data_IF_557777103311
#
_entry.id   IF_557777103311
#
_cell.length_a   1.000
_cell.length_b   1.000
_cell.length_c   1.000
_cell.angle_alpha   90.00
_cell.angle_beta   90.00
_cell.angle_gamma   90.00
#
_symmetry.space_group_name_H-M   'P 1'
#
loop_
_entity.id
_entity.type
_entity.pdbx_description
1 polymer ?
#
# COMPACT_ATOMS: atom_id res chain seq x y z
N UNK A 1 11.35 26.10 2.70
CA UNK A 1 9.40 25.70 2.68
C UNK A 1 9.00 27.23 2.36
N UNK A 2 8.46 27.49 1.22
CA UNK A 2 7.84 28.64 1.01
C UNK A 2 6.59 28.75 1.40
N UNK A 3 5.97 29.74 2.14
CA UNK A 3 4.71 29.55 2.83
C UNK A 3 3.10 30.14 1.67
N UNK A 4 2.34 28.93 1.88
CA UNK A 4 1.27 28.93 0.51
C UNK A 4 1.11 30.31 0.12
N UNK A 5 1.05 31.40 0.97
CA UNK A 5 0.30 32.29 0.72
C UNK A 5 1.66 33.52 -0.41
N UNK A 6 2.76 33.09 -0.44
CA UNK A 6 3.66 33.73 -1.13
C UNK A 6 3.74 32.66 -2.74
N UNK A 7 3.32 31.60 -2.56
CA UNK A 7 2.77 30.72 -3.88
C UNK A 7 2.35 31.72 -5.13
N UNK A 8 1.42 32.11 -4.50
CA UNK A 8 0.16 33.27 -5.42
C UNK A 8 0.86 34.38 -5.96
N UNK A 9 1.73 35.15 -5.04
CA UNK A 9 2.50 36.29 -5.31
C UNK A 9 3.89 36.03 -6.33
N UNK A 10 4.48 35.38 -5.99
CA UNK A 10 5.39 34.07 -6.87
C UNK A 10 4.46 33.91 -8.54
N UNK A 11 3.69 34.09 -8.86
CA UNK A 11 3.36 33.83 -10.60
C UNK A 11 3.00 35.63 -10.87
N UNK A 12 3.34 36.80 -10.31
CA UNK A 12 3.18 37.88 -10.95
C UNK A 12 4.52 38.20 -11.87
N UNK A 13 5.68 37.84 -11.39
CA UNK A 13 6.65 37.36 -12.16
C UNK A 13 7.58 36.30 -12.88
N UNK A 14 8.00 36.32 -13.82
CA UNK A 14 8.15 35.36 -14.25
C UNK A 14 9.51 34.72 -14.12
N UNK A 15 10.48 35.58 -13.37
CA UNK A 15 11.50 35.45 -13.08
C UNK A 15 11.55 34.27 -11.44
N UNK A 16 10.17 34.89 -10.71
CA UNK A 16 10.08 34.38 -9.67
C UNK A 16 9.23 32.68 -9.84
N UNK A 17 8.75 32.60 -10.62
CA UNK A 17 8.11 31.45 -10.96
C UNK A 17 8.83 30.51 -11.72
N UNK A 18 9.85 30.95 -12.50
CA UNK A 18 11.07 30.09 -12.64
C UNK A 18 11.51 29.60 -11.33
N UNK A 19 12.40 30.29 -10.52
CA UNK A 19 12.49 30.14 -9.26
C UNK A 19 11.83 29.03 -7.98
N UNK A 20 10.24 29.14 -8.33
CA UNK A 20 9.28 28.22 -7.53
C UNK A 20 9.55 26.81 -8.32
N UNK A 21 9.64 26.93 -9.41
CA UNK A 21 9.63 25.64 -10.18
C UNK A 21 11.14 25.18 -10.07
N UNK A 22 12.18 25.82 -9.74
CA UNK A 22 13.22 25.05 -10.13
C UNK A 22 13.47 24.25 -8.09
N UNK A 23 12.53 25.46 -7.27
CA UNK A 23 12.13 24.80 -6.01
C UNK A 23 11.69 23.08 -5.84
N UNK A 24 10.50 23.18 -6.77
CA UNK A 24 9.87 22.20 -6.99
C UNK A 24 10.82 20.88 -7.44
N UNK A 25 11.59 21.16 -7.95
CA UNK A 25 12.44 19.92 -9.20
C UNK A 25 13.62 19.56 -8.30
N UNK A 26 14.47 20.54 -7.23
CA UNK A 26 15.39 20.30 -6.22
C UNK A 26 14.45 19.35 -5.00
N UNK A 27 13.41 19.65 -5.13
CA UNK A 27 12.56 19.23 -3.32
C UNK A 27 12.22 17.55 -4.22
N UNK A 28 11.89 17.73 -5.12
CA UNK A 28 11.50 16.13 -5.93
C UNK A 28 12.89 15.33 -5.98
N UNK A 29 13.89 15.78 -6.14
CA UNK A 29 15.47 15.59 -6.15
C UNK A 29 16.30 14.82 -5.79
N UNK A 30 15.83 15.72 -4.01
CA UNK A 30 16.33 15.26 -3.09
C UNK A 30 15.76 14.19 -2.40
N UNK A 31 14.05 14.11 -2.61
CA UNK A 31 13.12 13.10 -1.92
C UNK A 31 13.95 11.57 -2.48
N UNK A 32 14.25 11.63 -4.48
CA UNK A 32 14.87 10.82 -4.99
C UNK A 32 15.71 10.05 -4.40
N UNK A 33 16.93 11.22 -4.07
CA UNK A 33 18.61 10.84 -3.88
C UNK A 33 18.28 10.21 -2.08
N UNK A 34 17.23 10.48 -1.93
CA UNK A 34 17.41 9.94 0.18
C UNK A 34 16.52 8.27 -0.70
N UNK A 35 15.63 8.53 -1.41
CA UNK A 35 15.00 7.25 -1.41
C UNK A 35 16.38 5.69 -1.83
N UNK A 36 17.05 6.51 -3.16
CA UNK A 36 18.37 5.47 -3.55
C UNK A 36 19.39 5.68 -2.43
N UNK A 37 19.61 6.57 -1.86
CA UNK A 37 20.61 6.32 -0.22
C UNK A 37 20.13 5.61 0.48
N UNK A 38 18.63 5.09 0.61
CA UNK A 38 18.04 4.31 1.43
C UNK A 38 18.17 2.87 1.02
N UNK A 39 18.55 2.66 -0.07
CA UNK A 39 18.27 1.45 -0.89
C UNK A 39 16.63 1.33 -0.65
N UNK A 40 16.18 2.04 -0.51
CA UNK A 40 14.31 1.45 -0.81
C UNK A 40 13.66 1.07 -1.53
N UNK A 41 13.87 0.32 -2.44
CA UNK A 41 13.13 -0.53 -3.76
C UNK A 41 13.73 -1.52 -3.38
N UNK A 42 15.07 -1.95 -3.52
CA UNK A 42 15.34 -3.31 -3.65
C UNK A 42 15.15 -4.28 -2.11
N UNK A 43 15.20 -3.33 -1.28
CA UNK A 43 15.10 -3.44 0.25
C UNK A 43 13.43 -4.00 0.00
N UNK A 44 12.45 -3.56 -0.25
CA UNK A 44 11.11 -3.30 -0.24
C UNK A 44 10.34 -4.86 -1.32
N UNK A 45 11.15 -4.96 -2.19
CA UNK A 45 11.28 -5.69 -2.92
C UNK A 45 11.77 -7.19 -2.64
N UNK A 46 12.79 -7.19 -1.86
CA UNK A 46 12.80 -8.88 -1.07
C UNK A 46 12.41 -8.80 -0.28
N UNK A 47 11.68 -7.97 0.68
CA UNK A 47 10.88 -8.13 1.79
C UNK A 47 9.47 -8.93 1.39
N UNK A 48 9.29 -8.25 0.28
CA UNK A 48 7.87 -8.56 -0.45
C UNK A 48 8.05 -10.04 -0.90
N UNK A 49 9.04 -10.35 -1.60
CA UNK A 49 9.47 -11.37 -2.57
C UNK A 49 9.48 -12.92 -1.14
N UNK A 50 10.13 -12.62 -0.34
CA UNK A 50 9.99 -13.83 1.46
C UNK A 50 8.71 -13.74 2.03
N UNK A 51 7.99 -12.58 2.09
CA UNK A 51 6.37 -12.65 2.67
C UNK A 51 5.30 -13.15 1.89
N UNK A 52 5.46 -13.14 0.49
CA UNK A 52 4.90 -13.34 -0.64
C UNK A 52 3.58 -12.80 -0.82
N UNK A 53 3.61 -11.43 0.00
CA UNK A 53 2.25 -10.46 -0.51
C UNK A 53 2.53 -9.53 -1.41
N UNK A 54 1.74 -8.21 -1.65
CA UNK A 54 1.30 -7.58 -2.84
C UNK A 54 2.39 -6.34 -2.26
N UNK A 55 3.36 -6.08 -3.60
CA UNK A 55 5.06 -4.82 -3.04
C UNK A 55 3.75 -3.36 -2.80
N UNK A 56 2.67 -3.09 -3.14
CA UNK A 56 2.47 -1.52 -2.97
C UNK A 56 2.05 -1.65 -1.18
N UNK A 57 1.88 -2.68 -0.07
CA UNK A 57 1.95 -2.39 1.11
C UNK A 57 2.81 -2.40 1.62
N UNK A 58 4.00 -3.41 1.26
CA UNK A 58 4.81 -3.33 1.86
C UNK A 58 5.70 -1.99 1.68
N UNK A 59 5.72 -1.53 0.33
CA UNK A 59 6.07 0.30 0.30
C UNK A 59 4.85 1.26 1.33
N UNK A 60 4.04 0.75 1.93
CA UNK A 60 3.09 1.30 2.36
C UNK A 60 3.72 1.44 4.46
N UNK A 61 4.53 0.19 4.62
CA UNK A 61 4.81 0.42 5.92
C UNK A 61 3.86 -1.29 6.42
N UNK A 62 2.66 -1.99 6.16
CA UNK A 62 2.13 -2.21 7.15
C UNK A 62 3.37 -3.87 7.29
N UNK A 63 3.44 -3.83 8.72
CA UNK A 63 4.62 -4.93 9.01
C UNK A 63 3.46 -6.15 9.30
N UNK A 64 2.80 -6.10 10.00
CA UNK A 64 1.71 -6.90 10.87
C UNK A 64 1.34 -7.50 9.81
N UNK A 65 0.61 -7.14 8.50
CA UNK A 65 0.42 -7.59 7.34
C UNK A 65 1.65 -8.80 6.56
N UNK A 66 2.61 -8.12 6.48
CA UNK A 66 3.87 -9.05 6.10
C UNK A 66 3.80 -10.08 6.85
N UNK A 67 3.53 -10.18 8.15
CA UNK A 67 4.10 -11.03 8.95
C UNK A 67 2.35 -12.48 8.55
N UNK A 68 1.79 -11.55 8.70
CA UNK A 68 0.57 -12.93 8.99
C UNK A 68 0.10 -13.54 7.15
N UNK A 69 1.05 -12.72 6.16
CA UNK A 69 1.31 -13.38 4.68
C UNK A 69 2.37 -14.74 4.61
N UNK A 70 3.03 -14.34 5.42
CA UNK A 70 4.05 -15.19 5.79
C UNK A 70 4.11 -16.34 6.36
N UNK A 71 3.08 -16.07 7.34
CA UNK A 71 2.38 -17.19 8.41
C UNK A 71 1.67 -18.51 7.32
N UNK A 72 0.66 -17.65 6.87
CA UNK A 72 -0.26 -17.98 6.01
C UNK A 72 0.62 -18.73 4.66
N UNK A 73 1.32 -18.37 4.14
CA UNK A 73 1.99 -19.75 3.14
C UNK A 73 2.71 -20.97 3.62
N UNK A 74 3.12 -20.20 4.89
CA UNK A 74 4.14 -21.60 5.16
C UNK A 74 3.28 -22.57 6.24
N UNK A 75 2.00 -22.10 6.76
CA UNK A 75 1.10 -23.11 6.80
C UNK A 75 -0.32 -23.74 6.35
N UNK A 76 -0.22 -23.21 5.15
CA UNK A 76 -0.62 -23.87 4.10
C UNK A 76 0.23 -24.93 2.97
N UNK A 77 1.56 -24.49 3.16
CA UNK A 77 2.70 -25.61 2.63
C UNK A 77 2.72 -26.61 3.42
N UNK A 78 2.61 -26.52 4.89
CA UNK A 78 2.51 -27.67 5.96
C UNK A 78 0.94 -28.18 5.93
N UNK A 79 -0.05 -27.73 5.57
CA UNK A 79 -1.52 -28.47 5.84
C UNK A 79 -1.65 -27.87 6.84
N UNK A 80 -1.99 -27.45 7.45
CA UNK A 80 -2.59 -26.72 9.01
C UNK A 80 -4.02 -25.89 8.00
N UNK A 81 -4.54 -26.01 9.39
CA UNK A 81 -5.63 -25.04 9.31
C UNK A 81 -5.34 -23.39 9.35
N UNK A 82 -5.76 -22.62 8.87
CA UNK A 82 -5.43 -21.44 8.90
C UNK A 82 -6.84 -20.52 9.38
N UNK A 83 -6.72 -19.71 10.22
CA UNK A 83 -8.02 -18.68 11.22
C UNK A 83 -8.64 -18.00 9.68
N UNK A 84 -9.77 -17.64 9.44
CA UNK A 84 -10.50 -17.05 8.86
C UNK A 84 -10.43 -15.41 8.83
N UNK A 85 -10.45 -14.90 7.65
CA UNK A 85 -10.32 -13.80 8.14
C UNK A 85 -11.48 -12.77 8.94
N UNK A 86 -11.28 -12.37 9.93
CA UNK A 86 -12.46 -11.61 10.48
C UNK A 86 -13.29 -9.99 9.90
N UNK A 87 -14.38 -10.29 9.91
CA UNK A 87 -14.87 -9.32 8.91
C UNK A 87 -14.66 -8.12 9.93
N UNK A 88 -14.85 -7.00 9.33
CA UNK A 88 -14.39 -5.71 9.85
C UNK A 88 -15.27 -5.34 11.08
N UNK A 89 -16.59 -6.00 10.94
CA UNK A 89 -17.49 -5.49 12.19
C UNK A 89 -16.39 -6.24 13.66
N UNK A 90 -16.47 -7.64 13.62
CA UNK A 90 -15.80 -8.34 14.52
C UNK A 90 -14.39 -7.67 15.04
N UNK A 91 -13.56 -7.80 14.19
CA UNK A 91 -12.25 -6.74 14.31
C UNK A 91 -12.05 -5.56 15.23
N UNK A 92 -13.46 -4.89 14.69
CA UNK A 92 -13.16 -3.58 15.40
C UNK A 92 -13.70 -3.79 16.84
N UNK A 93 -14.49 -4.57 17.07
CA UNK A 93 -15.18 -4.79 18.70
C UNK A 93 -13.62 -5.95 19.13
N UNK A 94 -13.04 -6.69 18.81
CA UNK A 94 -11.54 -7.04 19.13
C UNK A 94 -10.59 -5.99 19.63
N UNK A 95 -10.12 -4.84 18.80
CA UNK A 95 -9.50 -4.41 18.59
C UNK A 95 -9.83 -2.92 19.86
N UNK A 96 -11.54 -2.42 19.76
CA UNK A 96 -11.61 -2.11 21.21
C UNK A 96 -11.75 -2.34 22.12
N UNK A 97 -11.83 -4.08 22.67
CA UNK A 97 -11.71 -4.54 23.40
C UNK A 97 -10.43 -4.13 23.87
N UNK A 98 -9.16 -4.52 23.52
CA UNK A 98 -7.47 -4.57 23.37
C UNK A 98 -7.16 -3.24 23.41
N UNK A 99 -7.95 -2.00 23.32
CA UNK A 99 -7.73 -0.78 23.20
C UNK A 99 -6.69 0.20 22.37
N UNK A 100 -6.94 -0.64 21.28
CA UNK A 100 -5.57 -0.06 20.74
C UNK A 100 -6.43 1.12 19.48
N UNK A 101 -5.94 1.82 19.04
CA UNK A 101 -6.03 3.02 18.06
C UNK A 101 -5.56 2.35 16.52
N UNK A 102 -6.59 2.26 15.28
CA UNK A 102 -6.37 1.77 14.51
C UNK A 102 -5.50 2.87 13.87
N UNK A 103 -4.73 2.66 12.92
CA UNK A 103 -4.43 3.79 11.89
C UNK A 103 -4.93 3.51 10.94
N UNK A 104 -5.62 4.89 10.12
CA UNK A 104 -6.37 5.00 9.12
C UNK A 104 -5.50 4.00 7.82
N UNK A 105 -4.65 3.37 8.09
CA UNK A 105 -3.48 3.14 6.80
C UNK A 105 -4.01 1.35 6.53
N UNK A 106 -4.89 1.05 6.90
CA UNK A 106 -5.74 -0.36 6.73
C UNK A 106 -7.17 -0.11 5.95
N UNK A 107 -7.40 0.71 5.56
CA UNK A 107 -8.44 0.91 5.01
C UNK A 107 -8.09 0.25 3.35
N UNK A 108 -7.08 0.45 3.15
CA UNK A 108 -6.92 0.75 1.46
C UNK A 108 -6.51 -1.52 1.37
N UNK A 109 -6.47 -2.38 2.45
CA UNK A 109 -7.20 -3.31 2.48
C UNK A 109 -8.27 -3.95 2.07
N UNK A 110 -9.46 -3.21 1.91
CA UNK A 110 -11.03 -2.97 1.21
C UNK A 110 -10.88 -3.55 -0.17
N UNK A 111 -10.12 -2.82 -0.88
CA UNK A 111 -10.21 -3.40 -2.33
C UNK A 111 -9.81 -4.83 -2.57
N UNK A 112 -11.00 -5.21 -2.75
CA UNK A 112 -11.24 -7.06 -3.32
C UNK A 112 -9.98 -7.38 -4.45
N UNK A 113 -9.03 -8.48 -4.48
CA UNK A 113 -8.36 -8.54 -6.14
C UNK A 113 -9.39 -8.38 -6.49
N UNK A 114 -9.12 -7.84 -7.77
CA UNK A 114 -10.13 -7.04 -8.38
C UNK A 114 -10.31 -9.33 -9.60
N UNK A 115 -11.64 -9.65 -9.92
CA UNK A 115 -11.31 -11.01 -9.92
C UNK A 115 -10.30 -11.28 -11.47
N UNK A 116 -9.13 -11.54 -11.28
CA UNK A 116 -8.59 -12.61 -11.83
C UNK A 116 -9.08 -13.65 -12.22
N UNK A 117 -10.66 -13.59 -13.21
CA UNK A 117 -10.85 -14.66 -13.16
C UNK A 117 -9.90 -15.12 -14.84
N UNK A 118 -9.24 -16.53 -13.98
CA UNK A 118 -9.05 -17.41 -14.99
C UNK A 118 -9.80 -18.19 -15.72
N UNK A 119 -10.22 -16.97 -17.27
CA UNK A 119 -10.82 -17.28 -18.41
C UNK A 119 -10.17 -18.59 -19.01
N UNK A 120 -10.23 -19.43 -18.79
CA UNK A 120 -9.93 -21.23 -19.43
C UNK A 120 -11.25 -21.51 -19.61
N UNK A 121 -12.03 -21.21 -20.52
CA UNK A 121 -13.03 -21.98 -20.89
C UNK A 121 -13.72 -23.27 -20.52
N UNK A 122 -14.89 -23.37 -20.72
CA UNK A 122 -15.56 -24.61 -20.27
C UNK A 122 -16.79 -24.02 -20.45
N UNK A 123 -17.65 -24.64 -21.68
CA UNK A 123 -19.13 -23.90 -21.95
C UNK A 123 -19.80 -24.72 -21.63
N UNK A 124 -21.42 -23.77 -22.06
CA UNK A 124 -22.56 -25.00 -22.07
C UNK A 124 -23.92 -24.78 -20.62
N UNK A 125 -24.24 -23.85 -21.04
CA UNK A 125 -26.29 -24.58 -20.42
C UNK A 125 -26.92 -23.61 -20.09
N UNK A 126 -28.05 -22.92 -21.12
CA UNK A 126 -28.86 -22.52 -21.03
C UNK A 126 -30.08 -22.74 -19.61
N UNK A 127 -30.44 -22.00 -18.92
CA UNK A 127 -31.64 -22.21 -17.99
C UNK A 127 -32.14 -20.84 -17.68
N UNK A 128 -33.09 -20.08 -17.91
CA UNK A 128 -34.47 -19.82 -17.40
C UNK A 128 -34.89 -20.16 -16.68
N UNK A 129 -35.07 -19.76 -15.66
CA UNK A 129 -36.96 -19.64 -15.23
C UNK A 129 -36.69 -19.31 -13.34
#
# INVERSE_FOLDING_TARGET
>A
DMPPSEVVKSYEEPAKLVALTESGVKDAWLSLALMFHMNQLPLTRQLTELCGNVWSKTLGGQRAQRIEFLLLHEFHARKHLVPDRLPKSERERVARAAGLKRSGDDDFDMMPPDDIEADIGGGGGTGKK
#
